data_IF_754678577315
#
_entry.id   IF_754678577315
#
_cell.length_a   1.000
_cell.length_b   1.000
_cell.length_c   1.000
_cell.angle_alpha   90.00
_cell.angle_beta   90.00
_cell.angle_gamma   90.00
#
_symmetry.space_group_name_H-M   'P 1'
#
loop_
_entity.id
_entity.type
_entity.pdbx_description
1 polymer ?
#
# COMPACT_ATOMS: atom_id res chain seq x y z
N UNK A 1 -5.69 22.69 2.90
CA UNK A 1 -5.81 22.67 1.97
C UNK A 1 -6.17 20.96 1.65
N UNK A 2 -7.34 20.18 1.43
CA UNK A 2 -7.06 18.91 0.93
C UNK A 2 -6.31 18.18 -0.13
N UNK A 3 -5.87 17.39 0.20
CA UNK A 3 -4.95 16.58 -0.88
C UNK A 3 -5.88 16.15 -1.64
N UNK A 4 -4.77 15.77 -3.15
CA UNK A 4 -5.49 15.54 -4.29
C UNK A 4 -4.44 14.17 -4.58
N UNK A 5 -5.65 13.18 -4.94
CA UNK A 5 -4.58 11.62 -5.42
C UNK A 5 -5.28 11.50 -7.04
N UNK A 6 -4.15 11.43 -7.99
CA UNK A 6 -4.25 11.48 -9.37
C UNK A 6 -4.31 10.10 -9.64
N UNK A 7 -5.29 9.23 -9.71
CA UNK A 7 -4.95 7.50 -10.37
C UNK A 7 -6.22 7.02 -10.89
N UNK A 8 -6.25 6.13 -11.72
CA UNK A 8 -7.48 5.34 -12.22
C UNK A 8 -8.79 5.26 -11.86
N UNK A 9 -9.62 5.49 -12.56
CA UNK A 9 -10.93 5.02 -12.15
C UNK A 9 -11.54 3.94 -11.81
N UNK A 10 -12.10 3.71 -10.54
CA UNK A 10 -12.28 1.83 -10.12
C UNK A 10 -11.69 1.70 -9.27
N UNK A 11 -10.33 1.99 -9.12
CA UNK A 11 -9.23 1.09 -8.93
C UNK A 11 -8.34 1.83 -7.73
N UNK A 12 -7.77 1.45 -6.75
CA UNK A 12 -6.89 2.08 -6.03
C UNK A 12 -5.68 1.45 -5.54
N UNK A 13 -5.20 0.12 -6.51
CA UNK A 13 -4.05 -0.31 -6.77
C UNK A 13 -2.54 0.24 -5.41
N UNK A 14 -1.89 0.80 -6.83
CA UNK A 14 -0.71 1.73 -5.78
C UNK A 14 -0.70 2.85 -5.21
N UNK A 15 -2.03 4.14 -5.45
CA UNK A 15 -2.32 4.47 -4.40
C UNK A 15 -2.74 3.88 -2.82
N UNK A 16 -3.49 2.85 -3.20
CA UNK A 16 -4.12 2.41 -1.28
C UNK A 16 -3.43 3.02 -0.54
N UNK A 17 -2.09 2.62 -0.56
CA UNK A 17 -1.47 2.90 0.68
C UNK A 17 -1.35 4.76 1.11
N UNK A 18 -1.42 5.39 -0.09
CA UNK A 18 -1.54 6.74 0.37
C UNK A 18 -3.17 7.23 1.23
N UNK A 19 -3.79 6.64 0.37
CA UNK A 19 -5.60 5.96 0.96
C UNK A 19 -5.92 5.83 2.50
N UNK A 20 -4.91 4.85 2.76
CA UNK A 20 -4.88 3.78 4.06
C UNK A 20 -4.27 5.06 5.11
N UNK A 21 -3.35 5.84 4.90
CA UNK A 21 -2.61 6.73 5.61
C UNK A 21 -3.66 7.92 5.82
N UNK A 22 -4.02 8.80 4.66
CA UNK A 22 -4.69 9.89 4.99
C UNK A 22 -6.62 9.41 5.48
N UNK A 23 -6.98 8.38 5.71
CA UNK A 23 -8.01 7.66 6.29
C UNK A 23 -7.51 7.52 7.42
N UNK A 24 -6.96 6.84 7.64
CA UNK A 24 -6.17 6.37 9.66
C UNK A 24 -5.89 7.83 10.44
N UNK A 25 -5.66 8.85 9.53
CA UNK A 25 -5.01 9.74 10.22
C UNK A 25 -6.37 10.98 10.33
N UNK A 26 -7.43 10.93 9.33
CA UNK A 26 -8.46 11.60 9.12
C UNK A 26 -8.11 12.84 8.13
N UNK A 27 -7.51 13.12 7.63
CA UNK A 27 -6.89 14.11 6.59
C UNK A 27 -8.14 14.01 5.40
N UNK A 28 -8.05 15.36 5.30
CA UNK A 28 -9.24 15.37 3.85
C UNK A 28 -8.26 14.81 2.58
N UNK A 29 -9.15 14.46 1.38
CA UNK A 29 -8.33 14.40 0.42
C UNK A 29 -9.72 14.35 -1.18
N UNK A 30 -9.56 14.52 -1.80
CA UNK A 30 -10.04 13.75 -3.09
C UNK A 30 -9.18 13.21 -4.32
N UNK A 31 -10.14 12.21 -5.39
CA UNK A 31 -9.30 11.48 -6.02
C UNK A 31 -9.55 11.89 -7.84
N UNK A 32 -8.53 12.37 -7.86
CA UNK A 32 -9.01 12.90 -9.28
C UNK A 32 -8.90 11.54 -10.42
N UNK A 33 -9.54 11.30 -11.41
CA UNK A 33 -9.50 10.68 -11.92
C UNK A 33 -9.25 10.34 -13.67
N UNK A 34 -9.27 12.05 -13.89
CA UNK A 34 -8.90 12.62 -15.28
C UNK A 34 -7.04 12.64 -15.64
N UNK A 35 -6.64 11.21 -15.58
CA UNK A 35 -5.24 10.68 -15.60
C UNK A 35 -4.78 11.25 -16.71
N UNK A 36 -5.45 10.81 -17.91
CA UNK A 36 -4.29 11.71 -19.20
C UNK A 36 -4.34 12.82 -19.34
N UNK A 37 -5.30 13.63 -19.42
CA UNK A 37 -5.01 14.93 -19.38
C UNK A 37 -4.57 15.58 -17.95
N UNK A 38 -4.37 15.50 -16.65
CA UNK A 38 -3.71 15.67 -15.80
C UNK A 38 -2.10 15.32 -15.98
N UNK A 39 -1.83 14.17 -16.29
CA UNK A 39 -0.31 13.79 -16.35
C UNK A 39 -0.27 14.56 -17.85
N UNK A 40 -0.76 14.65 -18.92
CA UNK A 40 -0.28 15.37 -19.97
C UNK A 40 0.20 16.98 -19.83
N UNK A 41 -0.84 17.69 -18.72
CA UNK A 41 -0.61 19.11 -18.43
C UNK A 41 0.85 19.14 -17.60
N UNK A 42 0.87 18.06 -15.93
CA UNK A 42 1.80 18.16 -15.61
C UNK A 42 3.09 17.94 -15.99
N UNK A 43 3.47 17.12 -16.95
CA UNK A 43 4.89 16.73 -17.71
C UNK A 43 5.27 17.80 -18.35
N UNK A 44 4.59 18.89 -18.56
CA UNK A 44 5.56 19.80 -19.35
C UNK A 44 5.92 20.97 -18.10
N UNK A 45 5.77 20.57 -17.01
CA UNK A 45 6.33 21.11 -16.05
C UNK A 45 7.47 20.62 -14.75
N UNK A 46 7.06 19.44 -14.58
CA UNK A 46 7.78 18.37 -14.03
C UNK A 46 8.26 17.10 -14.07
N UNK A 47 8.97 16.34 -14.21
CA UNK A 47 9.14 15.02 -14.11
C UNK A 47 8.40 14.02 -14.35
N UNK A 48 7.35 14.10 -14.00
CA UNK A 48 5.74 13.13 -14.13
C UNK A 48 5.72 11.78 -14.99
N UNK A 49 5.60 10.80 -15.04
CA UNK A 49 5.19 9.70 -15.57
C UNK A 49 3.78 9.64 -15.74
N UNK A 50 3.84 8.77 -14.55
CA UNK A 50 2.74 8.12 -14.19
C UNK A 50 1.87 8.24 -12.68
N UNK A 51 0.78 7.53 -12.96
CA UNK A 51 0.03 7.75 -11.48
C UNK A 51 0.94 6.68 -11.06
N UNK A 52 0.26 6.74 -9.56
CA UNK A 52 -0.44 7.87 -8.35
C UNK A 52 0.32 8.97 -8.11
N UNK A 53 0.10 10.14 -8.20
CA UNK A 53 0.42 11.56 -8.09
C UNK A 53 -0.43 12.05 -6.76
N UNK A 54 0.40 12.51 -6.04
CA UNK A 54 -0.06 13.29 -4.79
C UNK A 54 0.37 15.02 -4.97
N UNK A 55 -0.91 15.51 -4.96
CA UNK A 55 -0.97 17.11 -5.24
C UNK A 55 -1.42 17.79 -4.06
N UNK A 56 -0.26 18.59 -3.65
CA UNK A 56 -0.51 19.21 -1.82
C UNK A 56 -0.10 20.34 -2.60
N UNK A 57 -0.92 21.17 -2.89
CA UNK A 57 -0.72 22.92 -3.28
C UNK A 57 0.31 23.02 -4.70
N UNK A 58 1.69 23.62 -4.27
CA UNK A 58 1.81 23.26 -5.61
C UNK A 58 3.64 22.27 -5.43
N UNK A 59 3.35 21.61 -4.95
CA UNK A 59 3.75 20.23 -4.23
C UNK A 59 3.19 18.99 -4.97
N UNK A 60 4.03 18.39 -5.93
CA UNK A 60 3.66 17.33 -6.82
C UNK A 60 4.77 16.19 -6.64
N UNK A 61 4.16 14.70 -5.86
CA UNK A 61 4.53 13.76 -5.38
C UNK A 61 4.66 12.98 -6.19
N UNK A 62 5.33 11.78 -6.74
CA UNK A 62 5.31 10.57 -7.85
C UNK A 62 5.85 9.97 -6.94
N UNK A 63 5.79 8.29 -7.40
CA UNK A 63 6.24 6.84 -6.75
C UNK A 63 5.26 6.93 -5.27
N UNK A 64 4.82 5.15 -5.02
CA UNK A 64 3.95 5.23 -3.84
C UNK A 64 4.77 5.33 -3.04
N UNK A 65 5.94 4.62 -2.66
CA UNK A 65 6.80 4.87 -1.59
C UNK A 65 6.84 6.45 -1.00
N UNK A 66 7.32 7.22 -1.98
CA UNK A 66 7.54 8.33 -1.71
C UNK A 66 6.70 9.72 -1.58
N UNK A 67 5.48 8.73 -1.85
CA UNK A 67 3.97 9.60 -1.76
C UNK A 67 3.85 9.30 -0.41
N UNK A 68 3.84 8.21 0.11
CA UNK A 68 3.38 7.64 1.58
C UNK A 68 4.56 8.30 2.51
N UNK A 69 5.80 8.42 2.35
CA UNK A 69 7.25 8.87 3.06
C UNK A 69 6.56 10.01 3.30
N UNK A 70 6.16 11.12 2.38
CA UNK A 70 5.93 12.54 2.62
C UNK A 70 4.70 12.85 3.19
N UNK A 71 3.71 11.90 3.34
CA UNK A 71 2.42 12.03 3.90
C UNK A 71 2.71 11.76 5.43
N UNK A 72 3.65 10.76 5.67
CA UNK A 72 3.97 10.43 6.87
C UNK A 72 4.60 11.34 7.69
N UNK A 73 5.71 11.91 6.91
CA UNK A 73 6.14 13.55 7.65
C UNK A 73 5.58 14.44 8.18
N UNK A 74 4.46 15.06 6.94
CA UNK A 74 2.98 15.65 7.33
C UNK A 74 2.37 15.44 8.58
N UNK A 75 2.30 13.73 8.80
CA UNK A 75 1.17 13.22 9.63
C UNK A 75 1.96 12.60 11.34
N UNK A 76 2.89 12.89 11.48
CA UNK A 76 3.93 12.54 12.36
C UNK A 76 3.91 10.61 12.47
N UNK A 77 3.80 9.96 10.72
CA UNK A 77 3.68 8.69 11.02
C UNK A 77 5.03 8.26 10.62
N UNK A 78 6.41 8.52 10.20
CA UNK A 78 7.63 8.72 9.81
C UNK A 78 8.39 8.03 10.71
N UNK A 79 9.31 7.25 10.66
CA UNK A 79 10.39 6.17 11.23
C UNK A 79 11.23 7.07 11.85
N UNK A 80 12.52 6.69 12.73
CA UNK A 80 13.00 7.27 13.39
C UNK A 80 14.04 7.38 12.35
N UNK A 81 15.35 8.37 12.66
CA UNK A 81 16.17 8.55 11.77
C UNK A 81 17.04 7.72 11.51
N UNK A 82 17.41 6.90 12.76
CA UNK A 82 18.15 6.00 12.97
C UNK A 82 17.71 4.11 12.19
N UNK A 83 16.65 4.26 12.16
CA UNK A 83 15.90 3.32 11.16
C UNK A 83 15.49 3.78 9.23
N UNK A 84 15.62 4.90 9.42
CA UNK A 84 15.11 5.15 7.76
C UNK A 84 16.12 4.38 6.59
N UNK A 85 17.08 4.06 6.82
CA UNK A 85 18.26 2.96 6.02
C UNK A 85 17.28 1.64 5.70
N UNK A 86 16.73 1.26 6.92
CA UNK A 86 16.03 -0.58 7.07
C UNK A 86 14.62 -0.33 6.61
N UNK A 87 13.84 1.30 7.11
CA UNK A 87 12.59 0.88 6.38
C UNK A 87 12.86 1.53 4.87
N UNK A 88 13.98 2.11 4.55
CA UNK A 88 13.30 2.57 2.76
C UNK A 88 13.96 0.92 2.54
N UNK A 89 14.72 0.55 2.57
CA UNK A 89 14.85 -0.92 1.96
C UNK A 89 14.03 -1.99 1.95
N UNK A 90 13.23 -1.42 3.04
CA UNK A 90 11.75 -2.75 3.55
C UNK A 90 10.74 -1.68 2.74
N UNK A 91 10.91 -0.66 2.48
CA UNK A 91 9.92 0.02 1.32
C UNK A 91 9.55 -0.72 -0.31
N UNK A 92 11.33 -0.15 -0.71
CA UNK A 92 11.47 -1.06 -1.93
C UNK A 92 11.40 -2.39 -1.75
N UNK A 93 11.41 -3.07 -1.21
CA UNK A 93 11.20 -4.90 -0.92
C UNK A 93 9.12 -4.67 -0.89
N UNK A 94 8.61 -3.87 -0.53
CA UNK A 94 7.03 -4.06 -0.36
C UNK A 94 6.88 -3.78 -1.96
N UNK A 95 6.69 -2.66 -2.28
CA UNK A 95 7.02 -2.43 -4.34
C UNK A 95 7.16 -2.95 -5.44
N UNK A 96 8.15 -4.38 -4.84
CA UNK A 96 8.66 -5.42 -5.72
C UNK A 96 7.70 -6.55 -5.50
N UNK A 97 7.37 -6.81 -3.81
CA UNK A 97 6.09 -8.00 -3.71
C UNK A 97 4.95 -7.34 -4.28
N UNK A 98 4.08 -5.73 -3.85
CA UNK A 98 3.26 -5.45 -4.71
C UNK A 98 3.41 -6.05 -6.29
N UNK A 99 4.47 -5.93 -7.09
CA UNK A 99 4.43 -6.09 -8.44
C UNK A 99 4.71 -7.32 -8.66
N UNK A 100 4.83 -8.00 -8.10
CA UNK A 100 5.11 -9.59 -8.20
C UNK A 100 3.67 -10.50 -8.02
N UNK A 101 3.19 -9.76 -6.87
CA UNK A 101 2.04 -10.63 -6.73
C UNK A 101 0.75 -9.92 -7.73
N UNK A 102 0.53 -8.56 -8.02
CA UNK A 102 -0.37 -8.38 -9.34
C UNK A 102 -0.02 -8.96 -10.17
N UNK A 103 1.55 -8.99 -11.23
CA UNK A 103 1.71 -9.27 -12.36
C UNK A 103 1.48 -11.15 -12.44
N UNK A 104 2.19 -11.56 -11.32
CA UNK A 104 1.38 -13.11 -11.11
C UNK A 104 0.25 -13.55 -11.78
N UNK A 105 -0.65 -12.69 -10.41
CA UNK A 105 -2.18 -13.06 -11.15
C UNK A 105 -2.59 -12.53 -12.61
N UNK A 106 -2.41 -11.56 -12.11
CA UNK A 106 -2.42 -11.06 -14.03
C UNK A 106 -2.48 -11.84 -15.08
N UNK A 107 -1.09 -12.45 -14.91
CA UNK A 107 -0.38 -13.22 -15.92
C UNK A 107 -0.73 -15.21 -15.69
N UNK A 108 -1.22 -15.32 -14.81
CA UNK A 108 -1.61 -16.40 -13.79
C UNK A 108 -0.31 -17.53 -14.05
N UNK A 109 0.26 -16.46 -13.12
CA UNK A 109 1.83 -17.71 -12.10
C UNK A 109 1.66 -18.74 -11.17
N UNK A 110 1.11 -20.07 -10.62
CA UNK A 110 0.56 -20.47 -10.03
C UNK A 110 1.63 -20.69 -8.87
N UNK A 111 2.93 -20.68 -9.54
CA UNK A 111 4.32 -21.27 -8.65
C UNK A 111 4.87 -20.22 -8.16
N UNK A 112 4.05 -18.50 -8.38
CA UNK A 112 4.02 -17.58 -7.72
C UNK A 112 3.79 -17.41 -6.33
N UNK A 113 2.51 -18.38 -6.07
CA UNK A 113 2.31 -18.19 -4.39
C UNK A 113 2.51 -19.36 -3.56
N UNK A 114 3.08 -20.60 -4.35
CA UNK A 114 3.71 -21.99 -3.57
C UNK A 114 4.90 -21.45 -3.41
N UNK A 115 6.01 -20.84 -4.37
CA UNK A 115 7.35 -20.54 -4.33
C UNK A 115 7.76 -19.55 -3.67
N UNK A 116 7.35 -18.55 -4.43
CA UNK A 116 7.87 -17.27 -4.21
C UNK A 116 7.15 -16.37 -2.99
N UNK A 117 5.79 -16.11 -2.91
CA UNK A 117 5.22 -15.59 -2.07
C UNK A 117 5.22 -15.98 -0.44
N UNK A 118 5.49 -16.99 -0.17
CA UNK A 118 5.99 -17.55 0.89
C UNK A 118 7.62 -17.19 1.25
N UNK A 119 8.49 -17.16 0.35
CA UNK A 119 9.82 -16.18 0.61
C UNK A 119 9.12 -14.78 0.95
N UNK A 120 8.96 -14.20 0.51
CA UNK A 120 8.12 -12.73 0.42
C UNK A 120 7.65 -12.77 1.89
N UNK A 121 6.78 -13.40 2.25
CA UNK A 121 6.03 -13.09 3.49
C UNK A 121 6.90 -13.56 5.24
N UNK A 122 8.44 -14.57 4.59
CA UNK A 122 9.25 -14.76 5.30
C UNK A 122 10.41 -13.37 5.83
N UNK A 123 10.27 -12.99 4.70
CA UNK A 123 11.13 -11.57 4.64
C UNK A 123 10.34 -10.24 5.46
N UNK A 124 8.93 -10.32 5.46
CA UNK A 124 8.12 -9.61 5.88
C UNK A 124 8.03 -9.44 7.43
N UNK A 125 7.71 -10.97 7.37
CA UNK A 125 7.95 -11.54 9.01
C UNK A 125 9.17 -10.74 10.25
N UNK A 126 10.34 -11.27 9.14
CA UNK A 126 11.55 -10.76 9.44
C UNK A 126 12.08 -9.80 9.96
N UNK A 127 11.09 -8.73 9.10
CA UNK A 127 11.32 -7.12 8.98
C UNK A 127 10.93 -6.26 10.35
N UNK A 128 10.06 -7.02 11.16
CA UNK A 128 9.42 -6.29 12.35
C UNK A 128 11.43 -5.89 13.23
N UNK A 129 11.59 -5.05 13.99
CA UNK A 129 12.13 -4.31 14.47
C UNK A 129 12.41 -4.81 16.04
N UNK A 130 12.48 -5.90 16.31
CA UNK A 130 12.50 -7.13 17.71
C UNK A 130 11.01 -6.97 17.84
N UNK A 131 10.60 -6.89 19.00
CA UNK A 131 9.00 -7.30 19.32
C UNK A 131 8.34 -5.96 19.35
N UNK A 132 8.56 -5.04 18.35
CA UNK A 132 7.99 -3.76 17.63
C UNK A 132 6.42 -4.12 17.56
N UNK A 133 5.30 -3.81 17.40
CA UNK A 133 4.11 -4.03 17.46
C UNK A 133 3.62 -3.31 16.06
N UNK A 134 4.25 -2.57 15.30
CA UNK A 134 4.52 -2.30 13.65
C UNK A 134 5.69 -2.75 13.57
N UNK A 135 6.38 -2.53 12.19
CA UNK A 135 7.63 -2.74 11.40
C UNK A 135 8.65 -1.87 12.56
N UNK A 136 8.47 -0.37 12.74
CA UNK A 136 8.97 0.13 12.94
C UNK A 136 8.83 0.91 14.50
N UNK A 137 8.04 0.83 14.68
CA UNK A 137 6.91 1.47 15.75
C UNK A 137 6.49 1.07 17.18
N UNK A 138 6.57 1.28 18.42
CA UNK A 138 5.81 0.57 19.20
C UNK A 138 4.72 1.36 19.35
N UNK A 139 4.46 2.53 19.42
CA UNK A 139 3.44 3.46 19.77
C UNK A 139 2.22 3.49 18.42
N UNK A 140 2.44 3.67 17.08
CA UNK A 140 1.67 4.04 16.24
C UNK A 140 2.11 3.57 15.06
N UNK A 141 1.26 3.27 13.95
CA UNK A 141 1.69 2.46 12.37
C UNK A 141 3.04 3.71 11.86
N UNK A 142 3.38 3.11 11.10
CA UNK A 142 4.73 4.32 10.37
C UNK A 142 4.12 3.96 8.80
N UNK A 143 5.04 4.92 7.94
CA UNK A 143 4.57 4.32 6.58
C UNK A 143 4.72 3.18 5.69
N UNK A 144 5.45 2.47 6.89
CA UNK A 144 5.91 1.26 6.15
C UNK A 144 4.43 0.47 6.35
N UNK A 145 3.83 0.94 7.46
CA UNK A 145 3.20 0.01 7.76
C UNK A 145 1.78 -0.21 6.96
N UNK A 146 1.33 1.39 6.18
CA UNK A 146 0.59 1.30 5.33
C UNK A 146 0.61 0.89 3.71
N UNK A 147 2.34 0.64 3.59
CA UNK A 147 2.42 0.05 2.61
C UNK A 147 2.85 -1.46 2.58
N UNK A 148 2.90 -2.21 3.92
CA UNK A 148 2.98 -3.54 4.25
C UNK A 148 1.18 -4.02 3.81
N UNK A 149 0.23 -3.01 4.44
CA UNK A 149 -1.21 -3.35 4.27
C UNK A 149 -1.33 -3.69 2.98
N UNK A 150 -1.12 -2.81 2.27
CA UNK A 150 -1.90 -3.20 0.55
C UNK A 150 -1.26 -3.64 0.49
N UNK A 151 -0.18 -5.13 0.25
CA UNK A 151 0.34 -6.03 0.11
C UNK A 151 -0.87 -7.06 0.75
N UNK A 152 -1.48 -6.98 1.77
CA UNK A 152 -2.17 -8.09 2.82
C UNK A 152 -3.24 -7.79 1.54
N UNK A 153 -3.94 -6.66 1.62
CA UNK A 153 -5.15 -6.40 0.82
C UNK A 153 -4.89 -7.13 -0.59
N UNK A 154 -3.68 -6.78 -1.29
CA UNK A 154 -3.63 -7.04 -2.25
C UNK A 154 -3.59 -8.19 -2.46
N UNK A 155 -2.64 -9.50 -1.90
CA UNK A 155 -2.25 -10.72 -2.21
C UNK A 155 -3.84 -11.14 -1.54
N UNK A 156 -4.51 -10.87 -0.57
CA UNK A 156 -6.17 -11.67 -0.06
C UNK A 156 -6.78 -11.76 -1.14
N UNK A 157 -7.18 -10.18 -2.16
CA UNK A 157 -7.96 -10.41 -3.08
C UNK A 157 -7.45 -11.10 -4.47
N UNK A 158 -5.85 -11.12 -4.74
CA UNK A 158 -5.73 -11.80 -5.99
C UNK A 158 -5.74 -13.17 -5.66
N UNK A 159 -5.74 -13.86 -4.57
CA UNK A 159 -5.17 -15.32 -3.99
C UNK A 159 -6.04 -15.81 -3.21
N UNK A 160 -7.30 -15.02 -2.57
CA UNK A 160 -8.14 -15.49 -1.41
C UNK A 160 -7.58 -16.16 -0.44
N UNK A 161 -8.39 -16.43 -0.13
CA UNK A 161 -8.08 -17.92 1.63
C UNK A 161 -6.66 -18.68 1.64
N UNK A 162 -6.04 -19.22 0.09
CA UNK A 162 -4.25 -19.57 0.38
C UNK A 162 -3.72 -18.71 0.88
N UNK A 163 -4.18 -17.33 0.51
CA UNK A 163 -3.16 -16.36 0.22
C UNK A 163 -2.96 -16.03 1.76
N UNK A 164 -4.31 -15.54 2.45
CA UNK A 164 -4.48 -15.50 3.75
C UNK A 164 -3.82 -16.79 4.77
N UNK A 165 -4.62 -17.49 4.67
CA UNK A 165 -3.88 -18.90 5.54
C UNK A 165 -2.11 -18.90 5.49
N UNK A 166 -1.33 -18.20 4.81
CA UNK A 166 0.11 -18.39 4.50
C UNK A 166 0.40 -16.80 5.35
N UNK A 167 -0.24 -15.97 5.19
CA UNK A 167 0.07 -15.42 5.99
C UNK A 167 -0.37 -14.78 7.56
N UNK A 168 -1.35 -15.60 8.32
CA UNK A 168 -1.94 -16.19 9.35
C UNK A 168 -1.00 -16.92 9.99
N UNK A 169 -0.24 -18.32 9.26
CA UNK A 169 0.62 -18.86 9.33
C UNK A 169 2.45 -18.15 9.64
N UNK A 170 2.45 -16.89 9.93
CA UNK A 170 3.68 -15.61 10.85
C UNK A 170 3.25 -15.15 11.09
N UNK A 171 3.35 -15.43 12.75
CA UNK A 171 3.00 -14.30 14.29
C UNK A 171 3.11 -13.73 14.25
N UNK A 172 3.91 -12.69 14.14
CA UNK A 172 4.07 -11.31 13.98
C UNK A 172 3.44 -10.66 13.07
N UNK A 173 3.30 -11.08 12.40
CA UNK A 173 2.58 -10.75 10.97
C UNK A 173 1.34 -10.75 10.55
N UNK A 174 0.51 -11.70 10.99
CA UNK A 174 -0.53 -12.08 11.76
C UNK A 174 -1.28 -11.51 12.70
N UNK A 175 -0.70 -11.15 13.87
CA UNK A 175 -1.18 -10.13 14.88
C UNK A 175 -0.44 -8.54 14.62
N UNK A 176 0.08 -8.71 13.40
CA UNK A 176 0.17 -6.48 12.65
C UNK A 176 -1.34 -6.38 12.04
N UNK A 177 -1.05 -7.77 11.27
CA UNK A 177 -2.66 -7.63 10.31
C UNK A 177 -3.87 -6.79 11.56
N UNK A 178 -4.27 -7.58 11.65
CA UNK A 178 -5.25 -7.85 13.16
C UNK A 178 -5.12 -6.21 13.39
N UNK A 179 -3.89 -5.97 14.29
CA UNK A 179 -4.13 -4.39 14.57
C UNK A 179 -4.15 -3.71 14.11
N UNK A 180 -3.37 -3.68 12.91
CA UNK A 180 -3.55 -2.19 11.72
C UNK A 180 -5.27 -2.46 11.29
N UNK A 181 -5.79 -3.61 11.19
CA UNK A 181 -7.33 -3.55 10.70
C UNK A 181 -8.66 -3.34 11.49
N UNK A 182 -7.91 -3.35 12.82
CA UNK A 182 -9.13 -2.90 14.14
C UNK A 182 -8.33 -1.35 14.24
N UNK A 183 -7.78 -0.58 13.73
CA UNK A 183 -8.09 1.01 13.59
C UNK A 183 -9.17 1.41 13.32
N UNK A 184 -9.90 2.21 14.14
CA UNK A 184 -11.58 2.42 14.01
C UNK A 184 -11.71 3.26 12.60
N UNK A 185 -10.65 4.22 12.21
CA UNK A 185 -10.93 4.53 10.56
C UNK A 185 -10.09 3.73 9.04
N UNK A 186 -10.03 2.74 9.22
CA UNK A 186 -9.41 1.90 8.74
C UNK A 186 -10.81 0.67 8.51
N UNK A 187 -11.19 0.06 9.76
CA UNK A 187 -11.86 -0.23 9.48
C UNK A 187 -13.21 0.01 8.98
N UNK A 188 -13.42 1.18 9.51
CA UNK A 188 -14.93 1.65 8.72
C UNK A 188 -14.45 2.25 7.11
N UNK A 189 -13.43 2.52 6.54
CA UNK A 189 -12.86 2.59 5.20
C UNK A 189 -12.93 1.01 4.88
N UNK A 190 -12.06 -0.18 5.41
CA UNK A 190 -13.00 -1.36 4.60
C UNK A 190 -14.31 -1.51 4.81
N UNK A 191 -15.31 -1.55 6.05
CA UNK A 191 -16.52 -1.83 5.89
C UNK A 191 -17.20 -1.09 4.88
N UNK A 192 -16.87 0.39 4.38
CA UNK A 192 -17.95 1.09 3.76
C UNK A 192 -17.26 1.18 2.19
N UNK A 193 -16.08 1.03 1.83
CA UNK A 193 -15.32 0.54 0.84
C UNK A 193 -15.87 -0.37 -0.01
N UNK A 194 -16.81 -0.29 -1.06
CA UNK A 194 -17.11 -1.72 -1.67
C UNK A 194 -15.78 -2.12 -2.29
N UNK A 195 -15.75 -3.02 -1.95
CA UNK A 195 -14.62 -4.11 -1.81
C UNK A 195 -13.96 -4.06 -3.39
N UNK A 196 -12.66 -3.53 -4.32
CA UNK A 196 -12.23 -3.74 -5.15
C UNK A 196 -12.20 -3.17 -6.01
N UNK A 197 -11.30 -2.47 -6.70
CA UNK A 197 -11.57 -2.20 -7.87
C UNK A 197 -11.52 -3.16 -9.14
N UNK A 198 -12.71 -2.31 -9.52
CA UNK A 198 -13.70 -3.08 -10.99
C UNK A 198 -12.33 -4.18 -12.01
N UNK A 199 -11.41 -3.95 -12.23
CA UNK A 199 -10.10 -4.30 -12.78
C UNK A 199 -9.61 -5.45 -12.22
N UNK A 200 -10.34 -5.84 -10.97
CA UNK A 200 -9.43 -7.17 -10.08
C UNK A 200 -10.75 -8.36 -10.29
N UNK A 201 -12.43 -7.75 -10.89
CA UNK A 201 -13.71 -8.78 -11.10
C UNK A 201 -13.02 -9.53 -12.22
N UNK A 202 -12.61 -8.70 -13.04
CA UNK A 202 -12.13 -9.24 -14.29
C UNK A 202 -11.05 -10.20 -14.68
N UNK A 203 -9.99 -10.16 -13.99
CA UNK A 203 -8.86 -11.28 -13.56
C UNK A 203 -9.65 -12.65 -12.43
N UNK A 204 -10.82 -12.28 -11.94
CA UNK A 204 -11.30 -13.71 -11.17
C UNK A 204 -11.76 -14.00 -11.85
N UNK A 205 -13.10 -13.40 -12.22
CA UNK A 205 -14.28 -13.88 -13.49
C UNK A 205 -13.73 -14.49 -14.76
N UNK A 206 -12.24 -14.75 -15.23
CA UNK A 206 -11.75 -15.16 -15.99
C UNK A 206 -11.16 -16.81 -15.43
N UNK A 207 -11.45 -17.39 -14.31
CA UNK A 207 -11.12 -18.68 -14.23
C UNK A 207 -11.99 -19.49 -14.82
#
# INVERSE_FOLDING_TARGET
>A
MAYEILYWPGFTGRAEPAILLLEDVGADYTINTDVAATLDRLSKEQPVFACPLLIDGDTIVSQTSVIVEYLAKKHDCDVAPDDAIKAGQFGYNLADIWRETYESRRDRVDSYLEERFPKWLDVMENSFQGEKKWFFSDEKPTWIDYLALNIVTLATYCWGKPAKEMMDNRLKLAQWAERVMARPQLKAYFENHESLPVGYEDILASN
#
